data_IF_315095815381
#
_entry.id   IF_315095815381
#
_cell.length_a   1.000
_cell.length_b   1.000
_cell.length_c   1.000
_cell.angle_alpha   90.00
_cell.angle_beta   90.00
_cell.angle_gamma   90.00
#
_symmetry.space_group_name_H-M   'P 1'
#
loop_
_entity.id
_entity.type
_entity.pdbx_description
1 polymer ?
#
# COMPACT_ATOMS: atom_id res chain seq x y z
N UNK A 1 -2.38 -15.78 4.66
CA UNK A 1 -1.82 -16.45 3.71
C UNK A 1 -0.37 -17.24 5.14
N UNK A 2 0.54 -18.22 4.36
CA UNK A 2 2.10 -18.55 4.95
C UNK A 2 2.91 -17.28 3.97
N UNK A 3 4.07 -17.27 4.48
CA UNK A 3 5.45 -16.51 3.84
C UNK A 3 5.53 -17.48 2.58
N UNK A 4 5.75 -19.40 2.80
CA UNK A 4 5.74 -20.36 1.57
C UNK A 4 4.85 -20.16 0.56
N UNK A 5 3.43 -19.96 0.73
CA UNK A 5 2.25 -19.66 0.00
C UNK A 5 2.35 -18.57 -0.76
N UNK A 6 3.30 -17.31 -0.30
CA UNK A 6 3.17 -15.99 -0.72
C UNK A 6 4.73 -16.25 -2.12
N UNK A 7 5.73 -16.92 -1.32
CA UNK A 7 6.91 -17.18 -2.24
C UNK A 7 6.63 -17.95 -3.09
N UNK A 8 5.57 -18.77 -3.05
CA UNK A 8 4.50 -19.92 -4.05
C UNK A 8 3.83 -19.16 -4.84
N UNK A 9 3.46 -18.00 -4.73
CA UNK A 9 2.88 -16.91 -5.80
C UNK A 9 3.87 -16.24 -6.27
N UNK A 10 4.70 -16.00 -5.84
CA UNK A 10 5.81 -14.83 -6.84
C UNK A 10 6.59 -15.69 -7.89
N UNK A 11 7.05 -17.07 -7.34
CA UNK A 11 7.41 -17.86 -8.35
C UNK A 11 6.84 -18.17 -9.64
N UNK A 12 5.20 -17.83 -9.80
CA UNK A 12 4.64 -17.69 -11.40
C UNK A 12 4.92 -16.60 -11.74
N UNK A 13 5.40 -15.22 -11.46
CA UNK A 13 6.08 -14.18 -12.00
C UNK A 13 5.25 -13.05 -11.49
N UNK A 14 5.65 -12.06 -12.40
CA UNK A 14 4.92 -10.78 -11.48
C UNK A 14 3.85 -10.45 -10.97
N UNK A 15 3.50 -10.43 -9.39
CA UNK A 15 2.04 -10.55 -9.02
C UNK A 15 1.52 -9.04 -9.19
N UNK A 16 0.52 -9.02 -9.51
CA UNK A 16 -0.43 -7.71 -9.74
C UNK A 16 -1.09 -7.38 -8.77
N UNK A 17 -1.33 -6.30 -8.29
CA UNK A 17 -1.52 -5.96 -6.96
C UNK A 17 -2.95 -4.78 -7.64
N UNK A 18 -3.72 -4.20 -6.83
CA UNK A 18 -4.66 -3.16 -7.15
C UNK A 18 -3.68 -1.66 -7.54
N UNK A 19 -5.18 -0.70 -7.39
CA UNK A 19 -4.91 0.96 -7.86
C UNK A 19 -5.46 1.67 -6.51
N UNK A 20 -5.96 3.12 -7.12
CA UNK A 20 -5.94 3.61 -5.57
C UNK A 20 -7.48 3.23 -5.40
N UNK A 21 -7.70 3.71 -4.01
CA UNK A 21 -8.73 3.34 -2.95
C UNK A 21 -9.47 5.00 -3.48
N UNK A 22 -8.41 5.81 -2.55
CA UNK A 22 -9.33 6.80 -2.58
C UNK A 22 -9.84 8.08 -3.24
N UNK A 23 -9.24 8.25 -4.54
CA UNK A 23 -9.48 8.82 -5.61
C UNK A 23 -10.71 8.32 -6.19
N UNK A 24 -10.80 7.10 -6.23
CA UNK A 24 -12.17 6.34 -7.03
C UNK A 24 -13.42 6.24 -6.18
N UNK A 25 -13.25 6.15 -4.54
CA UNK A 25 -14.27 6.56 -4.07
C UNK A 25 -14.85 8.08 -4.12
N UNK A 26 -13.80 9.13 -4.02
CA UNK A 26 -14.02 10.32 -4.02
C UNK A 26 -14.88 10.78 -5.59
N UNK A 27 -14.65 9.62 -6.60
CA UNK A 27 -14.77 9.91 -7.82
C UNK A 27 -16.46 9.52 -7.72
N UNK A 28 -16.82 8.38 -7.19
CA UNK A 28 -18.08 7.56 -7.03
C UNK A 28 -18.83 8.50 -5.86
N UNK A 29 -18.80 9.36 -5.08
CA UNK A 29 -18.95 10.16 -4.55
C UNK A 29 -19.04 10.47 -3.08
N UNK A 30 -17.61 10.02 -2.65
CA UNK A 30 -17.65 10.27 -1.43
C UNK A 30 -16.24 11.91 -1.00
N UNK A 31 -17.25 12.75 -0.10
CA UNK A 31 -16.99 13.89 0.13
C UNK A 31 -15.30 14.13 0.40
N UNK A 32 -14.90 15.14 0.02
CA UNK A 32 -13.19 15.50 0.18
C UNK A 32 -13.72 15.56 2.11
N UNK A 33 -11.87 15.02 2.58
CA UNK A 33 -11.73 15.56 4.33
C UNK A 33 -12.25 15.18 4.98
N UNK A 34 -13.64 13.76 4.90
CA UNK A 34 -13.68 13.26 5.75
C UNK A 34 -12.96 11.59 6.06
N UNK A 35 -13.60 10.76 6.83
CA UNK A 35 -13.21 9.73 7.10
C UNK A 35 -13.26 8.79 6.17
N UNK A 36 -12.75 8.50 5.51
CA UNK A 36 -12.69 7.05 4.38
C UNK A 36 -13.32 6.12 5.08
N UNK A 37 -12.36 5.63 5.93
CA UNK A 37 -13.04 3.96 6.96
C UNK A 37 -14.36 4.42 7.36
N UNK A 38 -14.89 5.26 8.05
CA UNK A 38 -16.77 5.50 8.37
C UNK A 38 -17.31 5.67 7.28
N UNK A 39 -16.58 6.34 6.11
CA UNK A 39 -17.80 6.36 4.70
C UNK A 39 -17.91 5.30 3.98
N UNK A 40 -17.08 4.08 4.17
CA UNK A 40 -16.81 3.00 3.37
C UNK A 40 -17.94 2.41 4.05
N UNK A 41 -17.68 2.31 5.61
CA UNK A 41 -19.16 1.36 6.21
C UNK A 41 -20.47 1.45 6.18
N UNK A 42 -20.45 2.59 6.03
CA UNK A 42 -21.76 3.20 5.68
C UNK A 42 -22.21 3.77 4.27
N UNK A 43 -21.32 3.07 3.40
CA UNK A 43 -21.68 3.23 1.60
C UNK A 43 -20.66 2.14 0.93
N UNK A 44 -20.92 0.67 1.20
CA UNK A 44 -19.66 -0.39 1.27
C UNK A 44 -20.03 -0.47 -0.48
N UNK A 45 -21.38 0.09 -1.02
CA UNK A 45 -20.93 -0.54 -2.52
C UNK A 45 -20.04 -0.06 -3.62
N UNK A 46 -19.53 1.30 -3.53
CA UNK A 46 -18.62 2.48 -4.17
C UNK A 46 -17.35 1.47 -4.01
N UNK A 47 -17.10 0.81 -3.09
CA UNK A 47 -15.98 -0.05 -2.53
C UNK A 47 -15.37 -1.52 -3.20
N UNK A 48 -16.72 -1.69 -2.82
CA UNK A 48 -17.33 -3.50 -3.15
C UNK A 48 -17.21 -3.39 -5.13
N UNK A 49 -17.82 -2.95 -5.70
CA UNK A 49 -17.65 -2.38 -7.01
C UNK A 49 -16.24 -2.10 -7.53
N UNK A 50 -15.46 -1.34 -6.99
CA UNK A 50 -14.15 -0.81 -7.40
C UNK A 50 -13.14 -1.95 -7.19
N UNK A 51 -13.41 -2.91 -6.26
CA UNK A 51 -12.65 -4.08 -5.74
C UNK A 51 -12.80 -5.26 -6.53
N UNK A 52 -14.21 -5.41 -6.98
CA UNK A 52 -14.64 -6.35 -7.75
C UNK A 52 -14.00 -6.04 -9.13
N UNK A 53 -13.85 -4.71 -9.64
CA UNK A 53 -13.42 -4.18 -11.01
C UNK A 53 -11.65 -4.50 -10.65
N UNK A 54 -11.23 -4.38 -10.01
CA UNK A 54 -9.46 -4.50 -9.62
C UNK A 54 -9.48 -6.05 -10.08
N UNK A 55 -10.51 -6.88 -9.61
CA UNK A 55 -9.82 -8.13 -9.78
C UNK A 55 -9.85 -8.84 -11.16
N UNK A 56 -11.23 -7.93 -11.67
CA UNK A 56 -11.56 -8.33 -13.10
C UNK A 56 -10.69 -7.83 -13.90
N UNK A 57 -10.19 -6.47 -14.01
CA UNK A 57 -8.86 -6.21 -14.35
C UNK A 57 -7.62 -7.12 -13.96
N UNK A 58 -7.43 -7.81 -13.32
CA UNK A 58 -6.55 -8.95 -12.97
C UNK A 58 -5.50 -8.90 -11.76
N UNK A 59 -6.16 -8.27 -10.87
CA UNK A 59 -5.17 -7.92 -9.35
C UNK A 59 -5.67 -9.14 -9.10
N UNK A 60 -4.15 -9.55 -7.96
CA UNK A 60 -4.17 -10.96 -7.22
C UNK A 60 -4.41 -10.54 -6.04
N UNK A 61 -3.89 -9.58 -5.62
CA UNK A 61 -3.66 -8.93 -4.17
C UNK A 61 -4.47 -7.69 -4.14
N UNK A 62 -5.81 -7.34 -3.46
CA UNK A 62 -6.41 -6.00 -3.40
C UNK A 62 -6.22 -5.39 -1.70
N UNK A 63 -6.06 -4.56 -1.27
CA UNK A 63 -5.67 -3.78 -0.41
C UNK A 63 -7.35 -3.29 0.29
N UNK A 64 -7.01 -4.05 1.57
CA UNK A 64 -8.53 -3.51 2.31
C UNK A 64 -8.31 -1.61 2.68
N UNK A 65 -9.16 -1.01 2.54
CA UNK A 65 -9.33 0.45 3.16
C UNK A 65 -9.49 0.97 4.49
N UNK A 66 -8.33 0.01 4.61
CA UNK A 66 -7.80 0.41 6.52
C UNK A 66 -6.56 1.26 6.48
N UNK A 67 -6.10 1.70 5.75
CA UNK A 67 -5.22 2.69 5.35
C UNK A 67 -5.13 4.04 6.89
N UNK A 68 -6.12 4.52 6.70
CA UNK A 68 -5.63 5.19 8.39
C UNK A 68 -6.71 4.56 9.53
N UNK A 69 -7.26 3.56 9.73
CA UNK A 69 -7.46 2.96 10.67
C UNK A 69 -7.10 2.48 12.17
N UNK A 70 -5.40 3.49 12.19
CA UNK A 70 -5.63 3.18 13.56
C UNK A 70 -6.27 4.21 14.65
N UNK A 71 -5.68 4.21 16.28
CA UNK A 71 -6.07 5.37 16.78
C UNK A 71 -5.79 6.65 16.78
N UNK A 72 -4.70 6.80 15.72
CA UNK A 72 -4.41 7.94 15.70
C UNK A 72 -5.17 8.69 14.53
N UNK A 73 -5.19 8.06 13.43
CA UNK A 73 -5.73 8.56 12.30
C UNK A 73 -7.51 8.77 12.43
N UNK A 74 -7.97 7.54 13.54
CA UNK A 74 -9.33 7.30 13.47
C UNK A 74 -9.80 8.76 14.62
N UNK A 75 -8.55 9.43 15.13
CA UNK A 75 -9.11 10.32 16.20
C UNK A 75 -9.41 11.46 15.60
N UNK A 76 -9.19 11.98 14.27
CA UNK A 76 -8.83 12.88 13.38
C UNK A 76 -10.50 12.95 13.08
N UNK A 77 -11.67 12.09 13.23
CA UNK A 77 -13.13 12.30 13.00
C UNK A 77 -13.89 10.75 14.56
N UNK A 78 -13.29 11.42 15.73
CA UNK A 78 -13.97 11.10 17.08
C UNK A 78 -14.06 9.73 17.49
N UNK A 79 -13.33 8.43 16.12
CA UNK A 79 -13.68 7.13 16.18
C UNK A 79 -12.07 6.17 16.90
N UNK A 80 -11.20 6.94 17.50
CA UNK A 80 -10.26 6.28 18.15
C UNK A 80 -10.16 5.23 18.86
N UNK A 81 -11.74 5.01 19.99
CA UNK A 81 -12.20 3.80 19.79
C UNK A 81 -12.75 2.43 19.31
N UNK A 82 -12.65 2.69 18.07
CA UNK A 82 -13.32 2.08 17.33
C UNK A 82 -12.81 1.10 16.24
N UNK A 83 -10.85 1.15 16.71
CA UNK A 83 -9.98 0.61 15.95
C UNK A 83 -10.40 -0.88 15.42
N UNK A 84 -10.70 -1.49 16.46
CA UNK A 84 -10.95 -3.00 16.06
C UNK A 84 -12.23 -3.25 15.47
N UNK A 85 -13.32 -2.64 15.63
CA UNK A 85 -14.41 -2.74 15.05
C UNK A 85 -14.48 -2.48 13.51
N UNK A 86 -13.72 -1.02 13.23
CA UNK A 86 -13.72 -0.54 11.59
C UNK A 86 -12.52 -1.54 11.17
N UNK A 87 -11.22 -1.99 11.54
CA UNK A 87 -10.77 -2.93 10.73
C UNK A 87 -11.65 -3.89 10.56
N UNK A 88 -12.29 -4.59 11.25
CA UNK A 88 -13.07 -5.99 11.06
C UNK A 88 -13.72 -5.88 9.75
N UNK A 89 -14.94 -4.55 10.07
CA UNK A 89 -15.96 -4.51 8.83
C UNK A 89 -15.17 -3.96 7.42
N UNK A 90 -13.78 -3.43 7.64
CA UNK A 90 -13.22 -2.76 6.49
C UNK A 90 -12.55 -3.86 5.50
N UNK A 91 -12.03 -5.35 6.04
CA UNK A 91 -11.78 -6.35 5.89
C UNK A 91 -12.69 -7.27 5.46
N UNK A 92 -13.62 -7.57 6.19
CA UNK A 92 -15.25 -8.10 6.00
C UNK A 92 -15.14 -7.99 4.36
N UNK A 93 -15.54 -6.40 4.27
CA UNK A 93 -16.49 -5.83 2.94
C UNK A 93 -15.11 -6.16 1.45
N UNK A 94 -13.63 -6.38 1.85
CA UNK A 94 -12.85 -6.47 1.11
C UNK A 94 -12.49 -7.93 0.59
N UNK A 95 -12.92 -9.06 1.63
CA UNK A 95 -12.82 -10.16 1.89
C UNK A 95 -14.28 -10.86 0.86
N UNK A 96 -15.68 -10.24 1.06
CA UNK A 96 -16.58 -10.06 -0.20
C UNK A 96 -16.36 -9.62 -1.12
N UNK A 97 -16.01 -8.78 -1.42
CA UNK A 97 -15.18 -7.99 -2.93
C UNK A 97 -14.28 -9.19 -3.46
N UNK A 98 -13.75 -9.70 -2.84
CA UNK A 98 -12.39 -11.09 -3.26
C UNK A 98 -13.35 -12.16 -3.41
N UNK A 99 -14.25 -12.89 -3.26
CA UNK A 99 -15.30 -14.02 -3.03
C UNK A 99 -13.88 -15.30 -3.36
N UNK A 100 -12.33 -14.92 -2.68
CA UNK A 100 -11.97 -16.56 -3.11
C UNK A 100 -11.13 -16.05 -4.33
N UNK A 101 -11.56 -14.90 -5.19
CA UNK A 101 -10.69 -14.37 -6.13
C UNK A 101 -9.25 -14.03 -6.46
N UNK A 102 -9.30 -13.28 -5.20
CA UNK A 102 -8.00 -12.34 -4.69
C UNK A 102 -7.34 -12.55 -3.28
N UNK A 103 -6.47 -12.18 -2.91
CA UNK A 103 -6.28 -12.03 -1.56
C UNK A 103 -6.54 -10.72 -1.23
N UNK A 104 -6.60 -10.64 0.10
CA UNK A 104 -6.50 -9.18 0.80
C UNK A 104 -5.84 -9.02 1.58
N UNK A 105 -5.17 -7.65 1.38
CA UNK A 105 -3.94 -7.63 2.01
C UNK A 105 -4.69 -5.92 3.27
N UNK A 106 -4.52 -6.58 4.48
CA UNK A 106 -4.60 -5.34 5.51
C UNK A 106 -3.62 -4.13 5.82
N UNK A 107 -4.08 -3.15 5.18
CA UNK A 107 -3.16 -1.94 4.91
C UNK A 107 -3.09 -1.29 6.24
N UNK A 108 -2.12 -0.11 6.08
CA UNK A 108 -1.54 0.24 7.41
C UNK A 108 -0.71 1.22 6.70
N UNK A 109 -0.57 2.69 7.20
CA UNK A 109 0.16 3.81 6.96
C UNK A 109 0.78 4.60 8.19
N UNK A 110 1.51 5.31 7.83
CA UNK A 110 2.18 6.29 8.92
C UNK A 110 1.24 7.00 9.31
N UNK A 111 1.37 6.98 10.69
CA UNK A 111 1.03 8.38 11.76
C UNK A 111 0.90 9.85 11.76
N UNK A 112 2.57 9.44 10.50
CA UNK A 112 2.65 11.36 10.53
C UNK A 112 3.27 12.14 11.07
N UNK A 113 3.60 11.35 12.46
CA UNK A 113 4.65 12.12 13.57
C UNK A 113 5.92 11.30 13.58
N UNK A 114 7.20 11.99 13.59
CA UNK A 114 8.54 11.46 13.46
C UNK A 114 8.71 10.68 14.71
N UNK A 115 9.28 9.69 15.20
CA UNK A 115 9.83 9.28 16.22
C UNK A 115 10.88 10.13 16.92
N UNK A 116 11.44 10.16 18.19
CA UNK A 116 11.95 10.63 19.16
C UNK A 116 13.81 10.43 18.32
N UNK A 117 14.64 11.45 18.81
CA UNK A 117 14.27 12.77 19.15
C UNK A 117 13.78 13.61 18.27
N UNK A 118 13.55 13.20 16.43
CA UNK A 118 13.50 13.97 15.06
C UNK A 118 12.02 14.49 15.86
N UNK A 119 11.01 14.07 16.24
CA UNK A 119 9.97 13.74 16.54
C UNK A 119 8.82 13.60 17.66
N UNK A 120 7.95 13.72 18.26
CA UNK A 120 7.45 13.57 19.61
C UNK A 120 6.90 12.54 19.83
N UNK A 121 7.03 11.46 18.74
CA UNK A 121 6.32 10.22 19.01
C UNK A 121 7.36 8.87 19.57
N UNK A 122 7.05 8.27 20.97
CA UNK A 122 7.74 7.46 21.16
C UNK A 122 7.91 6.02 20.76
N UNK A 123 9.09 5.24 20.94
CA UNK A 123 9.16 3.93 20.19
C UNK A 123 7.62 3.35 20.74
N UNK A 124 7.22 2.99 21.89
CA UNK A 124 6.30 2.53 22.46
C UNK A 124 5.02 2.46 22.21
N UNK A 125 4.80 4.20 22.33
CA UNK A 125 3.73 4.59 21.85
C UNK A 125 3.35 4.25 20.18
N UNK A 126 4.14 4.44 19.58
CA UNK A 126 4.10 3.78 18.13
C UNK A 126 3.83 2.50 18.07
N UNK A 127 4.64 1.37 18.48
CA UNK A 127 4.32 -0.07 18.43
C UNK A 127 3.35 -0.31 19.13
N UNK A 128 2.40 0.17 20.27
CA UNK A 128 0.88 0.00 20.86
C UNK A 128 0.43 0.12 19.37
N UNK A 129 0.08 1.66 19.20
CA UNK A 129 -0.67 1.59 17.78
C UNK A 129 -1.02 0.81 16.40
N UNK A 130 0.26 0.45 16.12
CA UNK A 130 0.22 -0.50 15.25
C UNK A 130 -0.24 -1.88 15.41
N UNK A 131 0.28 -2.67 16.91
CA UNK A 131 0.30 -3.29 17.51
C UNK A 131 -1.47 -4.08 17.39
N UNK A 132 -2.49 -2.99 17.71
CA UNK A 132 -3.44 -2.41 17.94
C UNK A 132 -4.33 -2.80 16.59
N UNK A 133 -3.68 -2.34 15.76
CA UNK A 133 -4.43 -2.38 14.50
C UNK A 133 -4.26 -3.39 13.54
N UNK A 134 -2.83 -3.87 13.83
CA UNK A 134 -2.64 -5.22 13.18
C UNK A 134 -3.11 -6.42 14.01
N UNK A 135 -3.42 -6.23 14.80
CA UNK A 135 -4.23 -7.34 15.65
C UNK A 135 -5.48 -7.45 15.33
N UNK A 136 -6.09 -6.09 14.81
CA UNK A 136 -7.41 -6.60 14.02
C UNK A 136 -7.52 -6.74 13.38
N UNK A 137 -6.54 -6.43 12.26
CA UNK A 137 -6.65 -7.23 10.56
C UNK A 137 -6.05 -8.59 10.63
N UNK A 138 -5.15 -8.65 11.34
CA UNK A 138 -5.15 -10.57 11.30
C UNK A 138 -6.54 -11.38 11.95
N UNK A 139 -6.80 -10.64 13.03
CA UNK A 139 -8.54 -11.50 13.55
C UNK A 139 -9.57 -11.30 12.58
N UNK A 140 -9.46 -9.85 11.64
CA UNK A 140 -10.68 -10.08 10.72
C UNK A 140 -10.40 -11.01 9.05
N UNK A 141 -9.45 -12.04 9.40
CA UNK A 141 -9.11 -12.78 8.34
C UNK A 141 -8.05 -12.03 7.35
N UNK A 142 -7.22 -10.92 7.21
CA UNK A 142 -6.84 -10.88 6.57
C UNK A 142 -5.56 -11.70 6.02
N UNK A 143 -5.40 -11.88 4.81
CA UNK A 143 -4.20 -12.80 3.84
C UNK A 143 -2.86 -12.22 4.48
N UNK A 144 -2.43 -11.09 4.04
CA UNK A 144 -1.03 -10.49 4.60
C UNK A 144 -1.14 -8.91 4.83
N UNK A 145 -0.45 -8.60 5.47
CA UNK A 145 -0.09 -7.12 5.27
C UNK A 145 0.39 -6.42 5.09
N UNK A 146 0.37 -5.12 4.18
CA UNK A 146 0.69 -4.00 4.28
C UNK A 146 1.42 -2.45 5.05
N UNK A 147 2.14 -2.09 4.39
CA UNK A 147 2.89 -1.38 5.17
C UNK A 147 3.22 0.08 4.27
N UNK A 148 1.90 0.63 3.78
CA UNK A 148 2.44 1.34 2.93
C UNK A 148 2.94 2.82 2.97
N UNK A 149 3.09 3.37 2.20
CA UNK A 149 3.01 5.09 1.73
C UNK A 149 3.98 5.57 3.41
N UNK A 150 5.09 5.01 3.42
CA UNK A 150 5.93 5.29 4.74
C UNK A 150 6.66 6.58 4.59
N UNK A 151 7.10 7.24 5.08
CA UNK A 151 7.55 8.51 5.13
C UNK A 151 9.21 8.41 5.35
N UNK A 152 9.78 7.38 6.48
CA UNK A 152 10.80 7.04 6.70
C UNK A 152 11.39 5.33 7.25
N UNK A 153 12.43 5.27 7.55
CA UNK A 153 12.65 3.79 7.76
C UNK A 153 12.37 3.30 9.76
N UNK A 154 13.01 4.15 10.08
CA UNK A 154 12.24 4.07 11.80
C UNK A 154 10.94 3.68 11.98
N UNK A 155 10.18 4.45 11.31
CA UNK A 155 8.24 4.10 11.59
C UNK A 155 7.89 2.31 11.02
N UNK A 156 8.99 2.53 9.56
CA UNK A 156 9.02 1.40 8.98
C UNK A 156 9.07 0.06 9.84
N UNK A 157 10.02 -0.32 10.33
CA UNK A 157 10.74 -0.79 11.02
C UNK A 157 10.28 -0.93 12.79
N UNK A 158 9.44 -0.04 13.58
CA UNK A 158 8.09 -0.53 14.26
C UNK A 158 6.91 -0.63 14.12
N UNK A 159 6.59 -0.50 12.87
CA UNK A 159 5.36 -1.22 12.59
C UNK A 159 5.64 -2.65 11.89
N UNK A 160 7.31 -3.12 10.96
CA UNK A 160 7.25 -5.01 11.13
C UNK A 160 7.40 -5.38 12.39
N UNK A 161 8.13 -4.86 13.40
CA UNK A 161 8.23 -5.40 14.90
C UNK A 161 7.05 -5.46 15.31
N UNK A 162 5.81 -4.97 15.17
CA UNK A 162 4.81 -4.86 15.89
C UNK A 162 3.93 -5.87 15.10
N UNK A 163 3.99 -5.91 13.77
CA UNK A 163 3.54 -7.55 13.46
C UNK A 163 3.88 -8.74 13.29
N UNK A 164 5.43 -8.67 13.65
CA UNK A 164 5.61 -9.69 14.03
C UNK A 164 5.42 -10.42 15.97
N UNK A 165 5.19 -9.15 16.04
CA UNK A 165 4.91 -9.50 18.04
C UNK A 165 3.50 -10.47 18.00
N UNK A 166 2.72 -9.66 16.84
CA UNK A 166 0.79 -10.04 16.67
C UNK A 166 0.49 -11.60 16.02
N UNK A 167 1.17 -11.93 14.94
CA UNK A 167 1.00 -12.82 13.72
C UNK A 167 1.98 -13.39 12.83
N UNK A 168 1.94 -14.18 12.10
CA UNK A 168 3.14 -15.03 11.39
C UNK A 168 2.57 -14.34 9.59
N UNK A 169 1.63 -13.93 9.50
CA UNK A 169 1.44 -12.99 8.02
C UNK A 169 2.41 -12.29 7.43
N UNK A 170 3.02 -12.61 6.09
CA UNK A 170 3.85 -12.19 5.14
C UNK A 170 3.58 -10.42 5.47
N UNK A 171 4.30 -9.83 5.56
CA UNK A 171 4.10 -8.10 5.97
C UNK A 171 4.84 -7.54 4.72
N UNK A 172 4.46 -6.63 3.46
CA UNK A 172 4.65 -5.78 2.63
C UNK A 172 5.13 -4.46 2.72
N UNK A 173 6.39 -3.98 3.00
CA UNK A 173 6.94 -2.65 3.31
C UNK A 173 6.76 -1.68 2.34
N UNK A 174 6.14 -0.60 2.33
CA UNK A 174 6.90 -0.03 0.97
C UNK A 174 7.05 1.40 1.52
N UNK A 175 7.56 2.50 0.99
CA UNK A 175 8.17 4.29 1.63
C UNK A 175 7.27 5.13 0.17
N UNK A 176 7.22 5.85 0.67
CA UNK A 176 6.85 7.12 -0.65
C UNK A 176 8.53 7.95 -0.19
N UNK A 177 9.29 8.50 -1.42
CA UNK A 177 10.56 9.02 -1.52
C UNK A 177 10.14 10.19 -1.87
N UNK A 178 11.36 10.84 -2.18
CA UNK A 178 11.63 11.94 -2.91
C UNK A 178 12.14 11.67 -4.12
N UNK A 179 13.11 12.45 -5.20
CA UNK A 179 13.61 12.12 -6.10
C UNK A 179 14.60 11.59 -6.68
N UNK A 180 15.06 11.77 -5.55
CA UNK A 180 16.73 11.32 -4.87
C UNK A 180 16.56 9.80 -3.96
N UNK A 181 15.41 9.01 -4.13
CA UNK A 181 15.21 8.18 -3.41
C UNK A 181 15.26 8.16 -1.99
N UNK A 182 14.90 9.34 -1.34
CA UNK A 182 15.56 9.58 0.01
C UNK A 182 14.03 9.90 0.55
N UNK A 183 13.83 9.19 2.19
CA UNK A 183 12.40 9.55 2.95
C UNK A 183 12.22 10.66 3.21
N UNK A 184 10.87 11.34 3.89
CA UNK A 184 10.78 12.55 4.36
C UNK A 184 11.22 12.80 5.58
N UNK A 185 10.99 11.57 6.33
CA UNK A 185 11.87 11.37 7.89
C UNK A 185 12.78 10.79 7.86
N UNK A 186 13.61 11.09 7.10
CA UNK A 186 14.89 9.89 7.09
C UNK A 186 15.16 8.87 6.75
N UNK A 187 16.40 8.48 6.04
CA UNK A 187 16.27 6.84 5.20
C UNK A 187 16.50 7.11 3.36
N UNK A 188 16.88 6.29 2.75
CA UNK A 188 16.86 5.74 1.56
C UNK A 188 15.94 4.63 1.34
N UNK A 189 15.55 4.52 0.04
CA UNK A 189 14.52 3.13 -0.15
C UNK A 189 15.32 2.11 -0.26
N UNK A 190 16.95 2.84 -0.72
CA UNK A 190 17.72 1.40 -0.45
C UNK A 190 18.29 0.83 0.83
N UNK A 191 18.75 1.57 1.37
CA UNK A 191 18.47 1.45 3.22
C UNK A 191 17.48 0.92 3.38
N UNK A 192 16.26 1.07 2.98
CA UNK A 192 14.93 0.78 3.45
C UNK A 192 15.05 -0.85 3.30
N UNK A 193 15.41 -1.08 2.08
CA UNK A 193 15.33 -3.09 1.31
C UNK A 193 16.45 -3.70 2.19
N UNK A 194 17.65 -2.65 2.39
CA UNK A 194 18.80 -3.40 3.49
C UNK A 194 18.46 -3.86 4.34
N UNK A 195 17.90 -2.30 5.39
CA UNK A 195 17.21 -2.62 7.03
C UNK A 195 16.01 -3.57 6.74
N UNK A 196 15.25 -3.74 6.14
CA UNK A 196 13.56 -4.31 6.15
C UNK A 196 13.80 -5.71 5.77
N UNK A 197 14.31 -6.31 5.03
CA UNK A 197 14.97 -7.49 4.69
C UNK A 197 15.34 -8.37 5.78
N UNK A 198 16.38 -7.52 6.34
CA UNK A 198 17.55 -8.29 7.41
C UNK A 198 15.95 -8.25 8.59
N UNK A 199 15.11 -7.53 8.53
CA UNK A 199 14.33 -7.89 9.64
C UNK A 199 13.07 -8.41 9.36
N UNK A 200 13.07 -9.10 8.14
CA UNK A 200 11.94 -10.05 8.12
C UNK A 200 11.35 -9.88 6.93
N UNK A 201 10.95 -8.71 6.50
CA UNK A 201 9.60 -7.89 5.80
C UNK A 201 9.87 -9.22 4.51
N UNK A 202 8.56 -9.71 3.87
CA UNK A 202 8.52 -10.36 2.72
C UNK A 202 8.52 -9.75 1.81
N UNK A 203 8.64 -8.21 1.14
CA UNK A 203 8.70 -7.73 -0.04
C UNK A 203 8.99 -6.06 0.31
N UNK A 204 9.75 -4.97 0.22
CA UNK A 204 10.24 -4.33 0.04
C UNK A 204 10.16 -3.08 -1.33
N UNK A 205 9.57 -1.95 -0.94
CA UNK A 205 9.88 -0.99 -2.13
C UNK A 205 9.38 0.07 -1.51
N UNK A 206 8.57 1.13 -3.16
CA UNK A 206 8.53 2.09 -2.89
C UNK A 206 6.76 2.30 -3.70
N UNK A 207 5.75 3.02 -3.44
CA UNK A 207 4.65 3.68 -3.51
C UNK A 207 4.39 5.33 -3.44
N UNK A 208 3.15 5.38 -4.00
CA UNK A 208 3.08 6.72 -4.34
C UNK A 208 4.21 7.49 -4.91
N UNK A 209 4.66 8.51 -4.04
CA UNK A 209 5.87 8.89 -4.57
C UNK A 209 6.00 10.02 -6.04
N UNK A 210 5.91 9.46 -7.78
CA UNK A 210 5.70 9.98 -8.76
C UNK A 210 5.02 8.83 -9.68
N UNK A 211 5.06 9.33 -11.18
CA UNK A 211 5.16 8.21 -11.84
C UNK A 211 5.81 7.52 -11.80
N UNK A 212 5.93 6.37 -13.36
CA UNK A 212 6.50 5.31 -13.56
C UNK A 212 7.63 5.47 -14.48
N UNK A 213 7.58 6.77 -15.13
CA UNK A 213 8.48 7.20 -16.18
C UNK A 213 9.72 7.59 -15.46
N UNK A 214 10.08 8.07 -13.63
CA UNK A 214 10.76 8.74 -13.36
C UNK A 214 11.67 7.71 -11.77
N UNK A 215 11.29 6.30 -12.12
CA UNK A 215 11.76 5.18 -11.07
C UNK A 215 12.64 4.28 -11.26
N UNK A 216 12.68 4.31 -12.74
CA UNK A 216 13.85 2.84 -13.48
C UNK A 216 15.03 3.17 -12.46
N UNK A 217 15.87 3.97 -12.47
CA UNK A 217 16.98 4.18 -11.74
C UNK A 217 16.77 3.93 -10.55
N UNK A 218 15.91 4.25 -9.74
CA UNK A 218 15.51 3.30 -8.17
C UNK A 218 15.26 2.40 -7.70
N UNK A 219 14.63 1.78 -8.91
CA UNK A 219 14.18 0.18 -9.21
C UNK A 219 15.51 -0.43 -9.03
N UNK A 220 16.61 0.06 -10.39
CA UNK A 220 17.36 -0.46 -10.47
C UNK A 220 18.54 -0.56 -8.98
N UNK A 221 18.61 0.49 -8.69
CA UNK A 221 19.70 0.56 -7.41
C UNK A 221 19.27 -0.20 -6.06
N UNK A 222 17.79 -0.06 -5.96
CA UNK A 222 17.05 -1.13 -5.23
C UNK A 222 17.48 -2.23 -5.16
N UNK A 223 17.27 -2.75 -6.42
CA UNK A 223 17.25 -4.42 -7.12
C UNK A 223 19.05 -4.72 -6.29
N UNK A 224 19.97 -4.23 -6.59
CA UNK A 224 20.88 -4.33 -6.33
C UNK A 224 21.46 -5.32 -4.88
N UNK A 225 20.24 -4.43 -4.21
CA UNK A 225 20.52 -4.18 -2.39
C UNK A 225 19.58 -5.45 -2.14
N UNK A 226 18.33 -5.92 -3.44
CA UNK A 226 17.43 -6.46 -2.44
C UNK A 226 17.59 -8.06 -2.70
N UNK A 227 17.32 -8.76 -1.81
CA UNK A 227 17.33 -10.27 -1.37
C UNK A 227 15.96 -10.96 -1.70
N UNK A 228 15.06 -9.77 -1.22
CA UNK A 228 13.55 -9.73 -1.10
C UNK A 228 12.94 -9.76 -2.34
N UNK A 229 11.80 -9.73 -2.75
CA UNK A 229 10.93 -9.27 -3.92
C UNK A 229 10.69 -7.37 -3.85
N UNK A 230 10.87 -6.92 -4.89
CA UNK A 230 10.75 -5.71 -4.76
C UNK A 230 9.05 -5.45 -4.86
N UNK A 231 8.53 -4.53 -4.17
CA UNK A 231 7.24 -3.78 -4.79
C UNK A 231 7.25 -2.37 -5.30
N UNK A 232 6.39 -1.89 -6.55
CA UNK A 232 6.73 -1.34 -7.29
C UNK A 232 4.88 -0.57 -7.22
N UNK A 233 4.53 0.54 -6.25
CA UNK A 233 3.24 0.93 -6.74
C UNK A 233 2.87 2.07 -7.09
N UNK A 234 3.40 2.94 -8.56
CA UNK A 234 3.21 4.77 -8.62
C UNK A 234 2.04 5.15 -8.78
N UNK A 235 2.09 6.71 -8.69
CA UNK A 235 1.11 7.63 -9.63
C UNK A 235 0.75 6.71 -10.79
N UNK A 236 -0.17 8.00 -11.20
CA UNK A 236 -0.33 7.91 -12.77
C UNK A 236 0.71 9.08 -13.09
N UNK A 237 1.45 9.25 -13.22
CA UNK A 237 2.36 10.70 -13.19
C UNK A 237 2.46 11.18 -11.98
N UNK A 238 2.72 12.35 -12.61
CA UNK A 238 2.84 13.60 -12.10
C UNK A 238 1.48 14.44 -11.39
N UNK A 239 1.68 14.78 -10.11
CA UNK A 239 0.10 15.16 -10.13
C UNK A 239 0.25 16.35 -10.03
N UNK A 240 -0.86 17.25 -10.98
CA UNK A 240 -0.77 18.79 -10.98
C UNK A 240 -2.22 19.08 -9.99
N UNK A 241 -1.54 20.26 -9.86
CA UNK A 241 -3.06 20.82 -9.01
C UNK A 241 -3.55 21.65 -9.72
N UNK A 242 -5.16 21.31 -9.78
CA UNK A 242 -5.86 22.47 -10.29
C UNK A 242 -6.40 23.58 -9.71
N UNK A 243 -6.61 24.28 -10.53
CA UNK A 243 -7.52 25.82 -9.57
C UNK A 243 -8.83 25.42 -8.15
N UNK A 244 -9.05 24.34 -8.69
CA UNK A 244 -10.23 24.13 -7.20
C UNK A 244 -8.89 23.07 -6.54
N UNK A 245 -7.84 23.26 -6.45
CA UNK A 245 -7.13 22.24 -5.25
C UNK A 245 -7.00 20.70 -5.62
N UNK A 246 -7.75 20.23 -6.87
CA UNK A 246 -7.47 18.88 -7.52
C UNK A 246 -6.41 18.46 -7.86
N UNK A 247 -5.39 16.95 -7.47
CA UNK A 247 -4.33 16.16 -7.93
C UNK A 247 -4.78 15.79 -9.09
N UNK A 248 -4.61 16.34 -10.46
CA UNK A 248 -5.21 15.46 -11.76
C UNK A 248 -3.66 14.81 -12.13
N UNK A 249 -4.00 13.56 -12.77
CA UNK A 249 -2.83 12.79 -13.48
C UNK A 249 -2.70 12.58 -14.20
N UNK A 250 -2.05 13.16 -15.54
CA UNK A 250 -1.70 13.37 -16.82
C UNK A 250 -1.62 12.16 -17.67
N UNK A 251 -0.74 11.09 -17.11
CA UNK A 251 -0.32 9.78 -17.62
C UNK A 251 -1.42 8.71 -17.44
N UNK A 252 -2.15 8.07 -19.13
CA UNK A 252 -3.11 7.50 -19.45
C UNK A 252 -2.80 6.29 -19.32
N UNK A 253 -3.61 5.03 -19.14
CA UNK A 253 -3.45 3.55 -18.71
C UNK A 253 -1.99 2.92 -19.83
N UNK A 254 -2.50 3.20 -21.30
CA UNK A 254 -1.32 2.13 -22.21
C UNK A 254 0.40 3.33 -21.76
N UNK A 255 0.42 4.71 -21.51
CA UNK A 255 1.92 5.07 -21.14
C UNK A 255 2.04 4.32 -19.75
N UNK A 256 1.05 4.95 -18.84
CA UNK A 256 2.02 3.88 -17.32
C UNK A 256 2.04 2.47 -17.52
N UNK A 257 1.85 1.58 -18.23
CA UNK A 257 1.35 0.03 -18.58
C UNK A 257 3.41 -0.03 -19.25
N UNK A 258 3.57 0.96 -20.17
CA UNK A 258 4.53 0.88 -21.15
C UNK A 258 5.96 0.98 -20.00
N UNK A 259 5.56 1.82 -18.86
CA UNK A 259 6.56 2.35 -17.80
C UNK A 259 6.97 1.42 -16.85
N UNK A 260 5.72 0.86 -16.35
CA UNK A 260 5.91 -0.33 -15.64
C UNK A 260 6.47 -1.06 -15.95
N UNK A 261 6.19 -1.75 -17.65
CA UNK A 261 7.28 -2.82 -17.93
C UNK A 261 8.35 -2.60 -18.15
N UNK A 262 8.96 -1.31 -17.82
CA UNK A 262 10.44 -0.83 -17.58
C UNK A 262 10.81 -1.50 -16.19
N UNK A 263 10.20 -0.54 -15.16
CA UNK A 263 10.31 -1.34 -14.18
C UNK A 263 10.07 -2.88 -13.53
N UNK A 264 9.26 -3.83 -13.92
CA UNK A 264 9.32 -4.58 -14.06
C UNK A 264 11.15 -5.75 -14.85
N UNK A 265 11.15 -5.20 -15.55
CA UNK A 265 12.47 -5.40 -16.41
C UNK A 265 13.53 -5.00 -15.67
N UNK A 266 13.42 -3.97 -14.99
CA UNK A 266 14.27 -3.47 -13.83
C UNK A 266 14.63 -4.54 -12.56
N UNK A 267 13.34 -5.14 -12.15
CA UNK A 267 13.41 -5.87 -10.97
C UNK A 267 12.14 -5.86 -10.32
N UNK A 268 11.07 -5.26 -10.46
CA UNK A 268 10.05 -5.20 -9.57
C UNK A 268 8.98 -6.75 -9.86
N UNK A 269 8.73 -6.75 -8.75
CA UNK A 269 8.09 -8.44 -8.56
C UNK A 269 6.93 -8.48 -8.35
N UNK A 270 6.00 -7.42 -7.48
CA UNK A 270 4.70 -7.01 -7.02
C UNK A 270 4.69 -5.37 -7.56
N UNK A 271 3.70 -5.47 -8.38
CA UNK A 271 3.31 -4.23 -9.19
C UNK A 271 1.82 -3.73 -9.28
N UNK A 272 1.61 -2.35 -9.25
CA UNK A 272 0.38 -2.06 -9.21
C UNK A 272 0.23 -0.65 -9.30
N UNK A 273 -0.70 0.08 -9.35
CA UNK A 273 -0.85 1.66 -8.88
C UNK A 273 -0.98 2.72 -7.93
N UNK A 274 -1.09 3.61 -7.67
CA UNK A 274 -1.50 4.67 -6.46
C UNK A 274 -2.08 5.41 -6.95
N UNK A 275 -2.20 6.91 -6.41
CA UNK A 275 -2.93 7.84 -7.00
C UNK A 275 -3.35 7.83 -8.61
N UNK A 276 -4.11 8.19 -8.67
CA UNK A 276 -5.13 8.27 -10.24
C UNK A 276 -5.19 7.60 -11.29
N UNK A 277 -4.63 6.20 -10.44
CA UNK A 277 -5.13 4.68 -11.09
C UNK A 277 -6.71 4.32 -10.60
N UNK A 278 -6.88 3.70 -11.85
CA UNK A 278 -8.38 2.96 -11.79
C UNK A 278 -7.94 1.82 -12.38
N UNK A 279 -9.12 0.60 -12.48
CA UNK A 279 -9.16 -0.76 -13.04
C UNK A 279 -8.54 -1.00 -14.45
N UNK A 280 -8.67 0.44 -14.99
CA UNK A 280 -8.22 0.32 -16.43
C UNK A 280 -6.75 0.81 -16.44
N UNK A 281 -5.69 0.71 -15.84
CA UNK A 281 -4.91 1.02 -15.43
C UNK A 281 -4.03 -0.47 -15.39
N UNK A 282 -4.95 -1.11 -14.22
CA UNK A 282 -4.81 -2.88 -14.07
C UNK A 282 -4.76 -3.75 -15.21
N UNK A 283 -5.59 -3.14 -15.80
CA UNK A 283 -5.96 -4.22 -17.02
C UNK A 283 -4.55 -3.84 -17.93
N UNK A 284 -4.42 -2.68 -18.32
CA UNK A 284 -3.11 -2.46 -19.39
C UNK A 284 -1.66 -3.17 -18.81
N UNK A 285 -1.75 -2.80 -17.19
CA UNK A 285 -0.51 -3.28 -16.60
C UNK A 285 -0.18 -4.86 -16.91
N UNK A 286 -1.49 -5.68 -16.78
CA UNK A 286 -1.88 -7.00 -16.93
C UNK A 286 -1.30 -7.34 -18.13
N UNK A 287 -1.51 -6.98 -19.53
CA UNK A 287 -1.55 -6.98 -20.67
C UNK A 287 0.24 -6.80 -21.40
N UNK A 288 0.72 -6.37 -20.46
CA UNK A 288 1.83 -6.70 -20.74
C UNK A 288 3.30 -6.77 -19.56
N UNK A 289 2.23 -7.66 -18.80
CA UNK A 289 3.55 -8.54 -17.78
C UNK A 289 3.86 -9.90 -18.71
N UNK A 290 5.39 -10.11 -18.29
CA UNK A 290 5.25 -11.25 -18.53
C UNK A 290 5.13 -12.33 -18.96
N UNK A 291 5.36 -13.61 -20.25
CA UNK A 291 4.23 -14.47 -20.07
C UNK A 291 4.73 -15.71 -19.59
#
# INVERSE_FOLDING_TARGET
>A
MTNEAFQALLARGPVLLDGATGSNLMRAGMPRGICTEVWVTEHPEPLLALQRDYIAAGSQIIYAPTFCANRRGLARCGRENDVALLNRQLVALSLEAADGHALVAGDLTTTGVPLEPAGTMTYHELFEIYTEQIAALAEAGADLLVVETMLGIDEMTVALEAAQSVCALPVLCSMTVQADGSGYFGGTCVEAVETLQELGAAAVGINCSTGPDQLESLVRNMRQAAKVPLLVKPNAGMPEISPEGEAIYSMGPAAFAQHMRTLIDAGAALVGGCCGTDPRYISALRDVLPR
#
